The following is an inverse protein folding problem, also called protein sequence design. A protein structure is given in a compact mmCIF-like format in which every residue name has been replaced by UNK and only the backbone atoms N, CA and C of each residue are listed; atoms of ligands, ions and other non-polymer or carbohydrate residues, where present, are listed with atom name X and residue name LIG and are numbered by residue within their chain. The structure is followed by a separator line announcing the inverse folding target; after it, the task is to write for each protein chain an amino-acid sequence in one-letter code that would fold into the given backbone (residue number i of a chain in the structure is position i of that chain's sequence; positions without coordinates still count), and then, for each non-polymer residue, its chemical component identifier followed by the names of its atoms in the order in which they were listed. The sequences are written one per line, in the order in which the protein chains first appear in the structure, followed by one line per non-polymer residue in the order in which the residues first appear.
data_IF_086404446774
#
_entry.id   IF_086404446774
#
_cell.length_a   1.000
_cell.length_b   1.000
_cell.length_c   1.000
_cell.angle_alpha   90.00
_cell.angle_beta   90.00
_cell.angle_gamma   90.00
#
_symmetry.space_group_name_H-M   'P 1'
#
loop_
_entity.id
_entity.type
_entity.pdbx_description
1 polymer ?
#
# COMPACT_ATOMS: atom_id res chain seq x y z
N UNK A 1 0.84 -18.27 -13.52
CA UNK A 1 1.39 -16.74 -12.84
C UNK A 1 1.20 -15.75 -13.62
N UNK A 2 1.10 -14.67 -12.95
CA UNK A 2 0.59 -13.30 -13.60
C UNK A 2 1.29 -12.90 -14.41
N UNK A 3 1.37 -12.44 -15.81
CA UNK A 3 2.60 -12.05 -16.70
C UNK A 3 1.24 -11.19 -17.67
N UNK A 4 0.56 -10.57 -17.26
CA UNK A 4 0.05 -9.19 -17.63
C UNK A 4 -0.57 -7.94 -16.85
N UNK A 5 -0.26 -6.93 -17.30
CA UNK A 5 -0.98 -5.58 -16.00
C UNK A 5 -2.42 -5.88 -15.55
N UNK A 6 -3.13 -6.72 -17.19
CA UNK A 6 -4.37 -6.15 -16.71
C UNK A 6 -4.69 -8.26 -16.24
N UNK A 7 -4.34 -8.82 -15.77
CA UNK A 7 -4.55 -9.73 -15.02
C UNK A 7 -4.41 -9.17 -13.32
N UNK A 8 -3.16 -8.73 -13.62
CA UNK A 8 -2.31 -8.28 -12.17
C UNK A 8 -3.82 -7.02 -11.37
N UNK A 9 -4.11 -6.52 -12.73
CA UNK A 9 -5.40 -5.34 -12.56
C UNK A 9 -6.42 -6.20 -11.67
N UNK A 10 -7.11 -7.10 -12.09
CA UNK A 10 -8.23 -7.83 -11.95
C UNK A 10 -8.09 -8.62 -10.22
N UNK A 11 -6.88 -8.73 -10.24
CA UNK A 11 -6.76 -8.99 -8.83
C UNK A 11 -6.24 -8.39 -8.05
N UNK A 12 -6.21 -7.25 -7.69
CA UNK A 12 -6.18 -6.11 -7.25
C UNK A 12 -7.82 -5.60 -7.06
N UNK A 13 -8.26 -5.42 -8.19
CA UNK A 13 -9.94 -5.02 -8.00
C UNK A 13 -10.49 -5.82 -6.97
N UNK A 14 -10.54 -7.26 -7.23
CA UNK A 14 -11.03 -8.32 -6.22
C UNK A 14 -10.70 -7.94 -4.92
N UNK A 15 -9.44 -8.12 -4.48
CA UNK A 15 -8.31 -7.76 -3.29
C UNK A 15 -9.59 -6.63 -2.96
N UNK A 16 -9.61 -5.22 -3.68
CA UNK A 16 -9.92 -4.33 -2.94
C UNK A 16 -11.37 -4.15 -2.36
N UNK A 17 -12.48 -5.01 -3.20
CA UNK A 17 -13.85 -5.40 -2.83
C UNK A 17 -13.75 -5.36 -1.24
N UNK A 18 -13.05 -6.10 -0.80
CA UNK A 18 -12.98 -6.96 0.27
C UNK A 18 -12.69 -5.93 1.69
N UNK A 19 -12.40 -4.41 1.33
CA UNK A 19 -12.62 -3.10 1.91
C UNK A 19 -13.10 -2.36 1.39
N UNK A 20 -13.93 -2.39 0.62
CA UNK A 20 -14.59 -1.45 -0.31
C UNK A 20 -13.44 -0.20 -0.82
N UNK A 21 -12.60 -0.46 -1.20
CA UNK A 21 -11.79 0.57 -1.36
C UNK A 21 -12.09 0.88 -3.00
N UNK A 22 -12.03 2.45 -3.57
CA UNK A 22 -12.28 3.17 -4.03
C UNK A 22 -11.69 3.04 -5.34
N UNK A 23 -12.05 2.56 -6.42
CA UNK A 23 -11.69 1.95 -7.78
C UNK A 23 -10.22 2.58 -8.63
N UNK A 24 -10.71 3.92 -7.85
CA UNK A 24 -9.50 5.36 -8.54
C UNK A 24 -7.84 5.10 -7.43
N UNK A 25 -7.58 4.49 -6.45
CA UNK A 25 -6.96 3.96 -5.85
C UNK A 25 -6.09 2.80 -5.47
N UNK A 26 -7.09 1.97 -7.39
CA UNK A 26 -6.37 0.61 -7.09
C UNK A 26 -5.62 0.52 -9.24
N UNK A 27 -5.63 1.79 -9.64
CA UNK A 27 -5.35 1.43 -10.95
C UNK A 27 -3.41 1.37 -10.42
N UNK A 28 -3.21 0.40 -11.84
CA UNK A 28 -2.08 -0.28 -11.76
C UNK A 28 -1.65 0.65 -12.71
N UNK A 29 -0.35 1.11 -12.87
CA UNK A 29 0.40 2.13 -14.24
C UNK A 29 1.47 1.20 -14.57
N UNK A 30 1.48 0.86 -15.66
CA UNK A 30 2.41 0.07 -16.09
C UNK A 30 4.04 0.60 -16.69
N UNK A 31 4.10 2.27 -16.61
CA UNK A 31 5.09 3.52 -16.91
C UNK A 31 5.08 4.42 -15.76
N UNK A 32 5.96 5.14 -15.96
CA UNK A 32 6.58 5.89 -15.09
C UNK A 32 5.35 7.21 -15.44
N UNK A 33 4.50 7.90 -14.40
CA UNK A 33 4.04 8.82 -14.86
C UNK A 33 4.43 10.39 -13.95
N UNK A 34 5.51 10.29 -13.65
CA UNK A 34 6.30 10.96 -13.28
C UNK A 34 6.04 12.03 -12.06
N UNK A 35 4.95 11.46 -11.50
CA UNK A 35 4.55 12.17 -10.20
C UNK A 35 4.64 11.76 -8.86
N UNK A 36 5.02 10.89 -8.98
CA UNK A 36 5.40 10.14 -7.56
C UNK A 36 4.70 8.42 -7.59
N UNK A 37 3.53 8.42 -8.78
CA UNK A 37 2.86 7.36 -8.20
C UNK A 37 3.83 6.30 -9.29
N UNK A 38 3.37 4.59 -8.08
CA UNK A 38 4.28 3.75 -8.59
C UNK A 38 3.63 3.23 -9.44
N UNK A 39 4.97 2.36 -10.49
CA UNK A 39 4.69 1.90 -11.90
C UNK A 39 5.14 0.03 -11.41
N UNK A 40 4.30 -0.99 -12.14
CA UNK A 40 4.86 -2.24 -12.13
C UNK A 40 5.48 -2.94 -13.46
N UNK A 41 6.74 -3.28 -13.11
CA UNK A 41 7.01 -3.96 -14.27
C UNK A 41 7.06 -5.72 -13.59
N UNK A 42 6.55 -5.64 -15.27
CA UNK A 42 6.32 -7.69 -14.96
C UNK A 42 7.67 -8.49 -16.00
N UNK A 43 8.29 -9.30 -15.05
CA UNK A 43 9.47 -10.01 -15.88
C UNK A 43 9.13 -11.20 -15.67
N UNK A 44 9.59 -12.09 -16.48
CA UNK A 44 9.60 -13.52 -16.38
C UNK A 44 9.48 -14.18 -14.78
N UNK A 45 10.40 -13.99 -13.86
CA UNK A 45 10.34 -14.51 -13.15
C UNK A 45 10.56 -13.28 -11.82
N UNK A 46 10.19 -12.09 -12.01
CA UNK A 46 10.00 -11.54 -10.98
C UNK A 46 9.45 -10.27 -11.28
N UNK A 47 8.97 -9.11 -10.69
CA UNK A 47 8.37 -8.09 -10.42
C UNK A 47 9.05 -6.88 -10.13
N UNK A 48 9.19 -5.64 -10.32
CA UNK A 48 9.90 -4.69 -9.94
C UNK A 48 8.60 -3.89 -9.57
N UNK A 49 8.50 -3.17 -8.73
CA UNK A 49 7.83 -1.75 -8.14
C UNK A 49 8.29 -0.47 -8.18
N UNK A 50 8.11 0.62 -8.95
CA UNK A 50 8.92 1.55 -8.99
C UNK A 50 8.17 2.74 -8.65
N UNK A 51 8.52 4.03 -7.95
CA UNK A 51 8.34 4.55 -8.27
C UNK A 51 9.29 6.07 -8.63
N UNK A 52 9.16 6.80 -9.53
CA UNK A 52 9.99 7.98 -9.95
C UNK A 52 9.23 9.39 -10.11
N UNK A 53 9.83 10.46 -9.85
CA UNK A 53 9.48 11.52 -10.42
C UNK A 53 10.26 12.52 -11.30
N UNK A 54 9.50 13.10 -12.48
CA UNK A 54 10.73 13.71 -13.31
C UNK A 54 11.63 13.33 -13.65
N UNK A 55 11.50 12.08 -14.04
CA UNK A 55 12.47 11.42 -14.52
C UNK A 55 13.65 10.53 -13.68
N UNK A 56 13.76 10.82 -12.13
CA UNK A 56 14.27 10.49 -11.39
C UNK A 56 13.76 9.04 -10.31
N UNK A 57 14.53 8.49 -10.35
CA UNK A 57 13.66 7.34 -9.54
C UNK A 57 13.95 7.63 -7.96
N UNK A 58 12.53 7.26 -7.36
CA UNK A 58 12.46 7.68 -6.10
C UNK A 58 12.64 6.42 -4.99
N UNK A 59 12.26 5.30 -5.66
CA UNK A 59 12.54 3.54 -5.03
C UNK A 59 12.37 2.97 -5.86
N UNK A 60 12.61 1.74 -6.10
CA UNK A 60 12.68 0.38 -6.65
C UNK A 60 12.29 -0.67 -5.53
N UNK A 61 11.66 -1.79 -5.65
CA UNK A 61 11.74 -2.80 -4.91
C UNK A 61 11.42 -3.74 -5.55
N UNK A 62 12.12 -4.96 -5.94
CA UNK A 62 11.75 -6.09 -6.48
C UNK A 62 11.21 -7.18 -5.93
N UNK A 63 10.73 -8.33 -5.75
CA UNK A 63 10.13 -9.44 -5.93
C UNK A 63 9.58 -10.51 -6.51
N UNK A 64 10.16 -11.63 -6.44
CA UNK A 64 9.74 -12.81 -7.20
C UNK A 64 8.47 -13.37 -6.81
N UNK A 65 7.60 -12.73 -5.76
CA UNK A 65 6.37 -13.29 -4.94
C UNK A 65 5.35 -12.48 -5.30
N UNK A 66 3.96 -13.01 -6.08
CA UNK A 66 3.30 -12.53 -6.13
C UNK A 66 2.12 -11.97 -5.28
N UNK A 67 2.40 -12.13 -3.95
CA UNK A 67 1.71 -11.92 -2.55
C UNK A 67 2.46 -10.81 -2.46
N UNK A 68 3.72 -10.88 -2.29
CA UNK A 68 4.76 -9.54 -2.16
C UNK A 68 4.51 -8.32 -2.83
N UNK A 69 3.90 -8.68 -3.84
CA UNK A 69 3.56 -7.05 -4.99
C UNK A 69 2.34 -6.91 -4.65
N UNK A 70 1.04 -7.94 -4.48
CA UNK A 70 0.09 -7.72 -4.28
C UNK A 70 0.03 -6.55 -2.60
N UNK A 71 0.38 -7.35 -1.44
CA UNK A 71 0.57 -6.79 -0.64
C UNK A 71 1.05 -4.83 -0.58
N UNK A 72 2.46 -4.82 -1.67
CA UNK A 72 2.88 -2.92 -1.81
C UNK A 72 1.84 -2.53 -2.64
N UNK A 73 1.26 -3.24 -3.42
CA UNK A 73 -0.07 -2.39 -3.87
C UNK A 73 -0.92 -1.80 -3.24
N UNK A 74 -1.75 -3.28 -2.74
CA UNK A 74 -2.60 -2.77 -1.46
C UNK A 74 -2.59 -2.13 -0.68
N UNK A 75 -1.32 -2.18 0.36
CA UNK A 75 -0.73 -1.06 1.16
C UNK A 75 -0.67 0.56 0.85
N UNK A 76 -0.22 0.32 -0.58
CA UNK A 76 -0.64 1.76 -0.91
C UNK A 76 -2.12 2.55 -0.95
N UNK A 77 -2.96 1.85 -1.46
CA UNK A 77 -4.21 2.35 -1.68
C UNK A 77 -5.16 2.53 -0.51
N UNK A 78 -4.32 0.96 0.87
CA UNK A 78 -5.15 1.24 2.05
C UNK A 78 -4.21 2.63 3.36
N UNK A 79 -3.32 2.83 2.54
CA UNK A 79 -2.91 3.97 3.15
C UNK A 79 -3.93 5.51 3.23
N UNK A 80 -3.76 5.49 2.09
CA UNK A 80 -5.01 6.39 1.33
C UNK A 80 -6.46 6.52 2.33
N UNK A 81 -6.91 5.20 2.06
CA UNK A 81 -8.24 5.20 2.89
C UNK A 81 -7.85 5.20 4.54
N UNK A 82 -6.89 4.56 5.25
CA UNK A 82 -6.57 5.48 6.53
C UNK A 82 -6.19 6.35 6.92
N UNK A 83 -5.65 7.18 5.80
CA UNK A 83 -5.53 8.50 6.17
C UNK A 83 -7.13 9.25 6.25
N UNK A 84 -8.06 9.16 5.09
CA UNK A 84 -9.37 9.93 5.00
C UNK A 84 -9.69 9.19 6.15
N UNK A 85 -9.76 8.21 6.99
CA UNK A 85 -10.25 7.28 8.00
C UNK A 85 -9.95 8.51 9.46
N UNK A 86 -8.69 8.87 9.00
CA UNK A 86 -8.54 9.59 10.51
C UNK A 86 -8.37 11.22 10.38
N UNK A 87 -8.62 11.60 9.42
CA UNK A 87 -9.17 12.95 9.38
C UNK A 87 -10.48 12.97 9.64
N UNK A 88 -11.66 12.08 9.64
CA UNK A 88 -12.47 12.40 9.68
C UNK A 88 -12.95 12.00 11.54
N UNK A 89 -12.05 11.46 11.65
CA UNK A 89 -12.64 10.49 13.32
C UNK A 89 -11.87 11.44 14.11
N UNK A 90 -10.79 12.37 14.11
CA UNK A 90 -9.50 12.87 14.77
C UNK A 90 -9.84 12.99 15.93
N UNK A 91 -9.08 12.52 17.42
CA UNK A 91 -9.20 12.59 18.39
C UNK A 91 -8.02 13.99 18.97
N UNK A 92 -8.63 14.94 19.79
CA UNK A 92 -7.60 15.44 20.23
C UNK A 92 -6.73 15.08 21.27
N UNK A 93 -5.53 15.70 21.37
CA UNK A 93 -4.49 15.11 22.44
C UNK A 93 -3.97 13.71 21.97
N UNK A 94 -3.87 13.39 21.33
CA UNK A 94 -3.22 12.15 20.51
C UNK A 94 -3.00 12.05 19.04
N UNK A 95 -1.38 11.46 19.04
CA UNK A 95 -0.72 11.13 17.60
C UNK A 95 -1.65 10.78 16.86
N UNK A 96 -1.83 11.47 15.87
CA UNK A 96 -2.63 11.52 14.62
C UNK A 96 -2.36 9.68 14.09
N UNK A 97 -1.12 9.72 14.30
CA UNK A 97 -0.60 8.43 13.48
C UNK A 97 -0.91 7.05 14.26
N UNK A 98 -2.12 7.08 15.80
CA UNK A 98 -2.32 6.44 16.26
C UNK A 98 -3.92 4.93 15.65
N UNK A 99 -4.38 6.20 15.10
CA UNK A 99 -5.92 5.94 14.55
C UNK A 99 -5.42 5.65 13.13
N UNK A 100 -4.48 6.44 12.49
CA UNK A 100 -3.99 6.02 10.70
C UNK A 100 -3.85 4.89 10.87
N UNK A 101 -2.52 4.37 11.88
CA UNK A 101 -1.76 2.88 11.71
C UNK A 101 -2.63 1.72 12.35
N UNK A 102 -3.74 1.68 13.12
CA UNK A 102 -5.13 1.31 13.85
C UNK A 102 -5.49 0.52 12.16
N UNK A 103 -6.12 1.85 11.76
CA UNK A 103 -6.93 1.53 10.75
C UNK A 103 -6.15 0.77 9.46
N UNK A 104 -4.70 1.10 9.10
CA UNK A 104 -3.71 0.74 8.19
C UNK A 104 -4.12 -1.32 8.87
N UNK A 105 -3.55 -1.01 9.75
CA UNK A 105 -3.56 -3.12 9.97
C UNK A 105 -4.77 -3.50 9.71
N UNK A 106 -5.70 -2.77 10.12
CA UNK A 106 -7.00 -3.25 10.01
C UNK A 106 -7.38 -3.66 8.97
N UNK A 107 -7.65 -3.05 7.80
CA UNK A 107 -8.23 -2.75 6.54
C UNK A 107 -7.26 -4.24 6.12
N UNK A 108 -5.72 -4.15 6.08
CA UNK A 108 -4.84 -4.91 5.64
C UNK A 108 -5.39 -6.23 5.90
N UNK A 109 -5.53 -6.51 7.29
CA UNK A 109 -6.10 -7.73 8.02
C UNK A 109 -7.46 -8.09 7.36
N UNK A 110 -8.11 -7.65 6.81
CA UNK A 110 -9.85 -7.57 6.35
C UNK A 110 -9.42 -8.15 4.86
N UNK A 111 -8.29 -7.64 4.22
CA UNK A 111 -7.97 -7.88 2.94
C UNK A 111 -7.45 -9.59 2.92
N UNK A 112 -6.31 -9.67 3.88
CA UNK A 112 -5.70 -10.88 4.03
C UNK A 112 -5.36 -11.17 5.68
N UNK A 113 -5.58 -12.33 6.15
CA UNK A 113 -5.09 -11.99 7.67
C UNK A 113 -3.82 -11.92 8.32
N UNK A 114 -3.18 -12.80 7.15
CA UNK A 114 -1.72 -12.78 7.29
C UNK A 114 -0.65 -11.46 6.96
N UNK A 115 -1.80 -10.56 5.89
CA UNK A 115 -1.31 -9.19 5.77
C UNK A 115 -1.59 -8.45 6.85
N UNK A 116 -1.99 -8.35 8.22
CA UNK A 116 -1.97 -8.00 9.39
C UNK A 116 -0.86 -8.02 9.99
N UNK A 117 0.08 -9.04 10.26
CA UNK A 117 1.35 -9.42 10.37
C UNK A 117 2.10 -8.60 10.13
N UNK A 118 2.53 -8.50 8.46
CA UNK A 118 3.04 -7.37 7.51
C UNK A 118 2.90 -6.21 7.86
N UNK A 119 2.12 -5.19 7.82
CA UNK A 119 1.09 -4.59 8.48
C UNK A 119 1.96 -4.07 9.97
N UNK A 120 1.70 -4.70 10.93
CA UNK A 120 2.17 -4.59 11.92
C UNK A 120 3.75 -4.45 12.12
N UNK A 121 4.76 -5.29 11.63
CA UNK A 121 5.75 -4.87 11.14
C UNK A 121 6.26 -3.75 10.23
N UNK A 122 5.87 -3.29 9.62
CA UNK A 122 5.93 -2.24 8.89
C UNK A 122 5.46 -0.46 9.87
N UNK A 123 4.92 -0.69 10.31
CA UNK A 123 4.38 0.17 11.05
C UNK A 123 5.13 0.43 12.63
N UNK A 124 5.61 -1.03 13.01
CA UNK A 124 6.92 -1.14 13.69
C UNK A 124 7.86 -0.63 13.44
N UNK A 125 8.59 -0.73 12.17
CA UNK A 125 9.84 -0.19 11.78
C UNK A 125 10.00 1.64 11.57
N UNK A 126 8.56 2.32 11.45
CA UNK A 126 8.30 3.49 11.28
C UNK A 126 8.49 4.06 13.12
N UNK A 127 8.15 3.23 13.66
CA UNK A 127 7.38 3.65 15.12
C UNK A 127 9.14 3.44 16.03
N UNK A 128 9.75 2.71 15.44
CA UNK A 128 11.37 2.51 15.80
C UNK A 128 12.26 3.83 15.46
N UNK A 129 11.84 4.51 14.62
CA UNK A 129 12.28 5.92 14.45
C UNK A 129 12.09 6.91 14.82
N UNK A 130 10.64 6.98 14.86
CA UNK A 130 9.91 8.10 15.27
C UNK A 130 8.38 7.73 16.30
N UNK A 131 9.02 7.39 17.25
CA UNK A 131 7.73 6.99 18.20
C UNK A 131 6.50 7.87 18.62
N UNK A 132 5.56 7.25 18.73
CA UNK A 132 4.29 8.13 19.08
C UNK A 132 4.50 9.62 20.45
N UNK A 133 3.77 10.43 20.13
CA UNK A 133 4.21 11.88 20.83
C UNK A 133 2.79 12.34 20.51
N UNK A 134 2.02 12.22 21.81
CA UNK A 134 0.57 12.49 22.10
C UNK A 134 0.99 13.86 23.05
N UNK A 135 0.26 14.39 23.07
CA UNK A 135 0.05 15.86 23.87
C UNK A 135 -0.86 16.23 24.76
#
# INVERSE_FOLDING_TARGET
MVTSIRELQSMVDELGVRVDAPKSLLVILSAPADDGAPYVEIHENSFNYVSSERGYEIYSKSTNSLDELLYWIMARAVRQMALKYELENRADNCDTRRLYFFRFIQLLGDIKPEWAELARRDVGEILKLSPYIDS
#
